data_IF_587090368148
#
_entry.id   IF_587090368148
#
_cell.length_a   1.000
_cell.length_b   1.000
_cell.length_c   1.000
_cell.angle_alpha   90.00
_cell.angle_beta   90.00
_cell.angle_gamma   90.00
#
_symmetry.space_group_name_H-M   'P 1'
#
loop_
_entity.id
_entity.type
_entity.pdbx_description
1 polymer ?
#
# COMPACT_ATOMS: atom_id res chain seq x y z
N UNK A 1 15.37 -36.66 -30.14
CA UNK A 1 14.46 -35.23 -29.93
C UNK A 1 13.09 -34.86 -30.18
N UNK A 2 12.57 -35.70 -31.39
CA UNK A 2 11.12 -35.26 -31.35
C UNK A 2 10.02 -35.99 -30.06
N UNK A 3 10.52 -37.38 -29.97
CA UNK A 3 9.43 -37.71 -28.72
C UNK A 3 9.79 -37.28 -27.37
N UNK A 4 10.96 -36.65 -27.15
CA UNK A 4 11.37 -36.31 -26.03
C UNK A 4 10.79 -34.60 -25.27
N UNK A 5 10.68 -33.90 -26.97
CA UNK A 5 10.08 -32.69 -27.28
C UNK A 5 8.46 -33.34 -26.88
N UNK A 6 7.65 -34.02 -27.45
CA UNK A 6 6.48 -34.59 -27.52
C UNK A 6 5.84 -35.00 -25.81
N UNK A 7 7.07 -35.56 -25.36
CA UNK A 7 6.95 -35.69 -23.72
C UNK A 7 6.87 -34.86 -23.08
N UNK A 8 7.94 -33.57 -23.29
CA UNK A 8 7.85 -32.55 -22.71
C UNK A 8 6.74 -31.84 -22.57
N UNK A 9 6.35 -31.80 -23.57
CA UNK A 9 4.98 -30.81 -23.79
C UNK A 9 3.89 -31.48 -23.17
N UNK A 10 3.86 -32.85 -23.39
CA UNK A 10 2.47 -33.53 -22.73
C UNK A 10 3.05 -33.40 -21.27
N UNK A 11 3.63 -33.73 -20.74
CA UNK A 11 4.13 -32.97 -19.30
C UNK A 11 3.67 -31.64 -19.00
N UNK A 12 4.33 -30.31 -19.79
CA UNK A 12 3.84 -29.19 -19.89
C UNK A 12 2.49 -28.88 -19.45
N UNK A 13 1.34 -29.48 -20.37
CA UNK A 13 0.24 -29.11 -20.75
C UNK A 13 -0.66 -29.31 -19.11
N UNK A 14 -0.48 -30.33 -18.84
CA UNK A 14 -1.51 -30.53 -17.20
C UNK A 14 -1.21 -29.32 -16.10
N UNK A 15 0.24 -28.80 -16.30
CA UNK A 15 0.92 -28.26 -15.04
C UNK A 15 0.30 -27.15 -15.37
N UNK A 16 0.36 -26.51 -16.88
CA UNK A 16 0.20 -25.23 -17.45
C UNK A 16 -1.55 -24.94 -17.32
N UNK A 17 -2.38 -26.20 -17.28
CA UNK A 17 -3.87 -25.87 -17.05
C UNK A 17 -3.93 -26.10 -15.77
N UNK A 18 -3.46 -26.45 -14.83
CA UNK A 18 -3.51 -26.46 -13.43
C UNK A 18 -3.38 -24.82 -12.93
N UNK A 19 -2.32 -24.31 -12.89
CA UNK A 19 -2.17 -23.07 -12.62
C UNK A 19 -2.54 -21.40 -13.29
N UNK A 20 -3.24 -22.30 -14.71
CA UNK A 20 -4.08 -21.36 -15.72
C UNK A 20 -5.42 -20.95 -15.32
N UNK A 21 -5.82 -22.23 -14.97
CA UNK A 21 -7.54 -22.60 -14.89
C UNK A 21 -7.83 -23.10 -13.19
N UNK A 22 -7.26 -23.75 -12.80
CA UNK A 22 -7.48 -24.55 -11.30
C UNK A 22 -6.93 -24.17 -9.85
N UNK A 23 -5.76 -23.76 -10.28
CA UNK A 23 -5.27 -22.68 -8.75
C UNK A 23 -5.66 -21.98 -7.95
N UNK A 24 -5.81 -20.81 -8.87
CA UNK A 24 -6.29 -20.05 -8.27
C UNK A 24 -7.82 -20.45 -7.56
N UNK A 25 -8.51 -21.00 -8.17
CA UNK A 25 -10.21 -20.98 -7.81
C UNK A 25 -9.90 -22.28 -6.77
N UNK A 26 -9.23 -23.02 -6.69
CA UNK A 26 -8.83 -23.46 -5.60
C UNK A 26 -8.40 -22.99 -4.09
N UNK A 27 -7.61 -21.83 -4.31
CA UNK A 27 -7.13 -21.40 -3.25
C UNK A 27 -8.43 -20.34 -2.90
N UNK A 28 -9.25 -19.61 -3.62
CA UNK A 28 -10.01 -18.75 -3.24
C UNK A 28 -11.50 -20.10 -3.01
N UNK A 29 -11.41 -21.10 -3.21
CA UNK A 29 -12.40 -21.92 -2.65
C UNK A 29 -12.51 -22.64 -1.11
N UNK A 30 -10.74 -22.53 -0.89
CA UNK A 30 -10.80 -22.81 0.58
C UNK A 30 -10.48 -21.95 1.46
N UNK A 31 -10.81 -20.98 1.06
CA UNK A 31 -10.96 -19.54 2.18
C UNK A 31 -11.99 -19.27 2.38
N UNK A 32 -12.72 -18.62 3.36
CA UNK A 32 -13.96 -18.44 3.72
C UNK A 32 -14.00 -17.09 4.98
N UNK A 33 -14.67 -16.24 4.51
CA UNK A 33 -14.73 -14.83 5.63
C UNK A 33 -14.88 -15.41 6.74
N UNK A 34 -14.06 -15.16 8.52
CA UNK A 34 -14.60 -15.53 9.68
C UNK A 34 -16.28 -14.67 9.88
N UNK A 35 -16.55 -15.58 10.77
CA UNK A 35 -17.36 -15.39 11.03
C UNK A 35 -17.43 -14.24 12.19
N UNK A 36 -17.91 -12.60 12.53
CA UNK A 36 -18.15 -12.67 13.66
C UNK A 36 -19.18 -12.25 14.57
N UNK A 37 -18.64 -12.82 16.19
CA UNK A 37 -19.82 -13.07 16.85
C UNK A 37 -20.02 -11.48 17.52
N UNK A 38 -20.92 -11.04 17.65
CA UNK A 38 -21.62 -10.18 17.79
C UNK A 38 -22.26 -8.65 17.39
N UNK A 39 -22.20 -9.37 16.10
CA UNK A 39 -22.60 -7.90 15.10
C UNK A 39 -24.32 -7.62 15.35
N UNK A 40 -24.14 -6.49 15.87
CA UNK A 40 -25.60 -6.28 16.11
C UNK A 40 -25.35 -5.41 14.74
N UNK A 41 -26.90 -4.96 14.49
CA UNK A 41 -27.48 -4.07 13.38
C UNK A 41 -26.79 -3.05 12.69
N UNK A 42 -26.01 -2.50 14.25
CA UNK A 42 -25.31 -0.72 14.12
C UNK A 42 -23.45 -0.65 13.29
N UNK A 43 -22.59 -2.43 13.50
CA UNK A 43 -21.91 -2.59 12.75
C UNK A 43 -21.88 -3.35 11.52
N UNK A 44 -22.22 -2.71 10.60
CA UNK A 44 -22.04 -3.48 9.37
C UNK A 44 -20.74 -4.22 8.89
N UNK A 45 -20.85 -5.45 8.68
CA UNK A 45 -19.66 -6.48 8.15
C UNK A 45 -19.26 -5.31 6.39
N UNK A 46 -17.96 -5.02 6.59
CA UNK A 46 -17.05 -4.77 5.73
C UNK A 46 -15.92 -5.48 5.46
N UNK A 47 -15.78 -6.11 4.30
CA UNK A 47 -14.87 -6.83 3.34
C UNK A 47 -13.78 -6.48 2.90
N UNK A 48 -12.33 -5.90 3.22
CA UNK A 48 -11.06 -5.20 2.42
C UNK A 48 -10.48 -6.48 1.65
N UNK A 49 -10.14 -6.53 0.50
CA UNK A 49 -9.09 -7.42 -0.37
C UNK A 49 -7.77 -6.30 0.29
N UNK A 50 -6.37 -6.66 0.76
CA UNK A 50 -5.77 -6.16 0.86
C UNK A 50 -5.04 -7.04 0.07
N UNK A 51 -4.09 -5.97 -0.65
CA UNK A 51 -2.92 -6.84 -1.80
C UNK A 51 -1.61 -5.90 -1.84
N UNK A 52 -0.68 -6.38 -1.71
CA UNK A 52 0.51 -5.79 -1.69
C UNK A 52 1.80 -5.88 -2.57
N UNK A 53 2.46 -4.54 -3.16
CA UNK A 53 3.42 -5.12 -3.99
C UNK A 53 2.87 -5.50 -5.68
N UNK A 54 1.76 -4.90 -5.99
CA UNK A 54 1.64 -5.30 -7.24
C UNK A 54 2.85 -5.31 -8.60
N UNK A 55 3.18 -4.35 -8.43
CA UNK A 55 4.46 -3.74 -9.60
C UNK A 55 4.58 -4.10 -10.86
N UNK A 56 3.48 -3.35 -11.25
CA UNK A 56 3.04 -4.11 -12.79
C UNK A 56 4.48 -3.28 -13.70
N UNK A 57 4.97 -4.53 -14.30
CA UNK A 57 5.51 -4.31 -15.00
C UNK A 57 5.90 -3.77 -15.86
N UNK A 58 6.99 -3.01 -16.40
CA UNK A 58 7.39 -2.26 -17.39
C UNK A 58 8.70 -1.74 -17.84
N UNK A 59 8.85 -1.12 -19.05
CA UNK A 59 10.41 -1.05 -19.65
C UNK A 59 11.52 -1.39 -18.81
N UNK A 60 11.17 -0.37 -17.50
CA UNK A 60 12.42 -0.55 -16.62
C UNK A 60 12.54 -1.63 -15.56
N UNK A 61 11.63 -2.44 -15.63
CA UNK A 61 12.03 -3.90 -14.91
C UNK A 61 12.84 -4.64 -15.05
N UNK A 62 13.14 -4.87 -16.42
CA UNK A 62 14.24 -5.77 -17.21
C UNK A 62 14.86 -5.11 -18.59
N UNK A 63 15.43 -4.23 -17.63
CA UNK A 63 16.41 -3.59 -18.87
C UNK A 63 17.31 -3.90 -19.47
N UNK A 64 18.25 -4.59 -19.55
CA UNK A 64 18.84 -5.34 -19.51
C UNK A 64 18.70 -6.74 -21.22
N UNK A 65 17.37 -7.28 -20.99
CA UNK A 65 16.83 -7.94 -21.79
C UNK A 65 15.55 -8.15 -22.76
N UNK A 66 14.65 -6.89 -22.07
CA UNK A 66 13.26 -6.20 -22.31
C UNK A 66 13.14 -4.66 -22.55
N UNK A 67 13.94 -4.30 -23.17
CA UNK A 67 13.96 -2.89 -24.12
C UNK A 67 12.53 -1.95 -24.02
N UNK A 68 12.33 -1.10 -23.79
CA UNK A 68 11.28 -0.43 -24.25
C UNK A 68 11.23 -0.57 -25.93
N UNK A 69 9.40 -0.87 -25.98
CA UNK A 69 9.00 -1.36 -27.42
C UNK A 69 9.58 -2.41 -28.41
N UNK A 70 10.19 -3.29 -27.29
CA UNK A 70 10.49 -4.72 -27.89
C UNK A 70 9.57 -5.99 -27.58
N UNK A 71 9.88 -6.30 -28.66
CA UNK A 71 8.82 -7.94 -28.62
C UNK A 71 9.05 -8.51 -27.35
N UNK A 72 9.93 -8.70 -26.44
CA UNK A 72 9.91 -9.56 -25.47
C UNK A 72 9.77 -8.56 -24.32
N UNK A 73 9.69 -7.44 -24.14
CA UNK A 73 8.64 -6.52 -23.50
C UNK A 73 7.53 -6.93 -23.60
N UNK A 74 6.96 -6.71 -24.62
CA UNK A 74 5.69 -6.94 -25.16
C UNK A 74 4.93 -8.40 -24.44
N UNK A 75 6.04 -9.28 -24.24
CA UNK A 75 5.94 -10.76 -23.98
C UNK A 75 5.44 -10.70 -22.36
N UNK A 76 6.82 -9.98 -21.76
CA UNK A 76 6.82 -9.83 -20.63
C UNK A 76 5.62 -9.84 -20.05
N UNK A 77 5.16 -8.29 -20.59
CA UNK A 77 3.75 -7.34 -19.83
C UNK A 77 2.85 -8.64 -20.17
N UNK A 78 2.60 -8.58 -21.48
CA UNK A 78 1.17 -9.72 -21.52
C UNK A 78 1.67 -10.81 -20.32
N UNK A 79 2.24 -11.42 -20.38
CA UNK A 79 2.27 -12.80 -19.25
C UNK A 79 2.46 -12.32 -17.87
N UNK A 80 2.73 -11.18 -16.91
CA UNK A 80 2.38 -10.47 -16.14
C UNK A 80 1.27 -10.04 -15.67
N UNK A 81 0.79 -9.60 -16.78
CA UNK A 81 -0.86 -8.99 -16.68
C UNK A 81 -1.61 -10.05 -16.61
N UNK A 82 -1.46 -11.24 -17.68
CA UNK A 82 -2.80 -11.89 -17.65
C UNK A 82 -2.62 -12.79 -16.42
N UNK A 83 -1.21 -13.39 -15.31
CA UNK A 83 -0.98 -14.11 -14.83
C UNK A 83 -1.60 -12.77 -13.20
N UNK A 84 -1.15 -11.56 -13.23
CA UNK A 84 -1.98 -10.87 -11.68
C UNK A 84 -3.66 -10.18 -12.04
N UNK A 85 -4.25 -10.29 -13.31
CA UNK A 85 -5.45 -10.04 -13.75
C UNK A 85 -6.23 -11.89 -13.36
N UNK A 86 -5.15 -12.89 -13.70
CA UNK A 86 -6.07 -14.32 -12.91
C UNK A 86 -6.19 -14.30 -11.99
N UNK A 87 -4.94 -13.56 -10.80
CA UNK A 87 -4.49 -13.59 -9.33
C UNK A 87 -6.44 -13.02 -9.02
N UNK A 88 -6.07 -12.02 -9.08
CA UNK A 88 -7.37 -10.87 -9.14
C UNK A 88 -8.54 -11.18 -9.06
N UNK A 89 -8.72 -12.20 -10.06
CA UNK A 89 -10.62 -12.22 -10.74
C UNK A 89 -10.59 -13.75 -10.41
N UNK A 90 -10.09 -14.32 -9.95
CA UNK A 90 -9.77 -15.63 -9.50
C UNK A 90 -10.04 -16.20 -8.13
N UNK A 91 -8.86 -15.21 -7.55
CA UNK A 91 -8.86 -15.67 -6.20
C UNK A 91 -9.49 -14.43 -5.22
N UNK A 92 -9.45 -13.12 -5.45
CA UNK A 92 -9.80 -11.86 -4.85
C UNK A 92 -11.42 -11.79 -5.35
N UNK A 93 -11.77 -11.47 -6.18
CA UNK A 93 -13.10 -10.98 -6.83
C UNK A 93 -14.18 -12.03 -6.14
N UNK A 94 -13.89 -13.53 -6.02
CA UNK A 94 -15.54 -14.17 -5.85
C UNK A 94 -15.59 -13.92 -4.76
N UNK A 95 -14.49 -13.84 -3.59
CA UNK A 95 -15.01 -12.85 -1.77
C UNK A 95 -15.35 -11.52 -1.83
N UNK A 96 -15.93 -11.61 -3.09
CA UNK A 96 -17.04 -10.11 -3.13
C UNK A 96 -16.68 -9.47 -2.30
N UNK A 97 -15.43 -9.12 -2.26
CA UNK A 97 -14.59 -8.03 -1.15
C UNK A 97 -15.57 -6.15 -1.43
N UNK A 98 -15.73 -5.25 -0.14
CA UNK A 98 -16.32 -4.29 -0.75
C UNK A 98 -15.75 -3.24 -0.77
N UNK A 99 -13.77 -3.39 -0.64
CA UNK A 99 -13.27 -2.41 -1.21
C UNK A 99 -11.84 -3.28 -1.19
N UNK A 100 -10.91 -2.94 -1.96
CA UNK A 100 -9.60 -3.12 -2.72
C UNK A 100 -8.76 -2.31 -2.21
N UNK A 101 -7.47 -2.46 -1.11
CA UNK A 101 -6.79 -1.57 -0.59
C UNK A 101 -5.44 -2.09 -0.97
N UNK A 102 -4.47 -0.95 -1.40
CA UNK A 102 -3.08 -1.57 -2.06
C UNK A 102 -1.91 -1.20 -0.92
N UNK A 103 -1.29 -1.98 -0.71
CA UNK A 103 -0.02 -1.40 0.24
C UNK A 103 0.94 -0.60 -0.58
N UNK A 104 0.80 -0.41 -1.26
CA UNK A 104 1.94 0.69 -2.50
C UNK A 104 2.79 -0.25 -3.41
N UNK A 105 3.48 0.04 -4.12
CA UNK A 105 4.39 -0.46 -5.29
C UNK A 105 3.71 -0.70 -6.43
N UNK A 106 2.11 -0.02 -6.61
CA UNK A 106 1.59 -0.25 -7.89
C UNK A 106 2.14 -0.55 -9.08
N UNK A 107 3.12 0.35 -9.57
CA UNK A 107 3.97 0.46 -10.73
C UNK A 107 5.54 -0.28 -10.15
N UNK A 108 6.19 -0.78 -11.38
CA UNK A 108 7.44 -0.78 -10.83
C UNK A 108 8.36 0.08 -11.27
N UNK A 109 8.01 0.73 -12.30
CA UNK A 109 8.85 2.01 -13.14
C UNK A 109 8.31 3.25 -12.41
N UNK A 110 7.48 3.47 -11.57
CA UNK A 110 6.43 4.44 -11.50
C UNK A 110 7.44 5.90 -11.43
N UNK A 111 8.30 6.56 -10.40
CA UNK A 111 9.33 7.07 -10.43
C UNK A 111 10.35 7.08 -11.43
N UNK A 112 11.20 6.08 -12.17
CA UNK A 112 11.69 5.91 -13.20
C UNK A 112 11.12 6.17 -14.66
N UNK A 113 10.20 6.29 -14.97
CA UNK A 113 9.42 6.59 -15.72
C UNK A 113 9.12 8.33 -15.97
N UNK A 114 9.88 9.34 -17.10
CA UNK A 114 10.35 10.10 -16.72
C UNK A 114 9.00 11.03 -17.80
N UNK A 115 8.76 9.93 -18.94
CA UNK A 115 7.43 10.53 -19.95
C UNK A 115 6.13 10.34 -19.61
N UNK A 116 5.31 10.98 -19.85
CA UNK A 116 3.88 10.95 -18.83
C UNK A 116 3.08 10.34 -19.42
N UNK A 117 3.75 9.84 -21.17
CA UNK A 117 2.61 8.74 -22.19
C UNK A 117 2.74 7.61 -21.36
N UNK A 118 4.01 7.18 -21.51
CA UNK A 118 4.34 5.91 -20.85
C UNK A 118 4.21 6.07 -19.48
N UNK A 119 3.96 6.58 -18.31
CA UNK A 119 3.50 6.36 -16.97
C UNK A 119 1.91 6.46 -17.32
N UNK A 120 1.45 6.83 -18.23
CA UNK A 120 -0.18 6.52 -18.16
C UNK A 120 -0.90 5.59 -18.81
N UNK A 121 -0.02 4.98 -19.72
CA UNK A 121 -0.39 3.59 -20.37
C UNK A 121 0.54 2.59 -19.66
N UNK A 122 1.20 2.40 -18.26
CA UNK A 122 1.24 1.69 -17.53
C UNK A 122 0.50 1.77 -16.62
N UNK A 123 -0.04 2.77 -16.26
CA UNK A 123 -1.33 2.96 -15.16
C UNK A 123 -2.59 2.52 -15.34
N UNK A 124 -3.27 2.89 -16.93
CA UNK A 124 -4.21 1.98 -17.91
C UNK A 124 -3.68 0.38 -17.75
N UNK A 125 -2.62 0.44 -17.61
CA UNK A 125 -2.41 -1.29 -17.61
C UNK A 125 -2.82 -1.41 -15.84
N UNK A 126 -2.38 -0.91 -15.01
CA UNK A 126 -2.87 -1.42 -13.33
C UNK A 126 -4.30 -1.53 -13.91
N UNK A 127 -5.18 -0.45 -14.15
CA UNK A 127 -6.30 -0.64 -13.80
C UNK A 127 -6.78 -1.44 -14.63
N UNK A 128 -6.81 -2.09 -15.75
CA UNK A 128 -7.48 -2.98 -16.83
C UNK A 128 -7.03 -4.31 -15.83
N UNK A 129 -6.12 -4.79 -15.31
CA UNK A 129 -5.62 -5.89 -14.71
C UNK A 129 -6.11 -5.72 -13.14
N UNK A 130 -6.19 -4.71 -12.41
CA UNK A 130 -7.32 -4.77 -11.12
C UNK A 130 -8.69 -4.00 -11.23
N UNK A 131 -9.05 -4.35 -13.03
CA UNK A 131 -10.85 -3.60 -12.63
C UNK A 131 -11.87 -4.02 -11.57
N UNK A 132 -12.44 -3.62 -10.89
CA UNK A 132 -13.03 -4.16 -9.83
C UNK A 132 -14.64 -3.46 -10.24
N UNK A 133 -15.75 -4.01 -9.92
CA UNK A 133 -17.04 -3.49 -10.64
C UNK A 133 -17.51 -2.50 -9.60
N UNK A 134 -17.14 -3.46 -7.92
CA UNK A 134 -17.55 -2.90 -6.89
C UNK A 134 -18.95 -1.57 -6.46
N UNK A 135 -18.83 -0.87 -7.16
CA UNK A 135 -19.49 0.57 -6.70
C UNK A 135 -19.99 1.31 -8.35
N UNK A 136 -19.97 0.46 -9.27
CA UNK A 136 -20.39 1.34 -10.39
C UNK A 136 -21.91 1.03 -11.24
N UNK A 137 -22.62 -0.60 -10.84
CA UNK A 137 -23.70 -0.75 -11.39
C UNK A 137 -24.94 -0.36 -10.38
N UNK A 138 -24.58 0.47 -9.30
CA UNK A 138 -25.94 0.63 -8.67
C UNK A 138 -25.69 2.41 -8.84
N UNK A 139 -24.94 3.13 -9.66
CA UNK A 139 -24.90 4.81 -10.47
C UNK A 139 -26.01 4.41 -11.75
N UNK A 140 -27.47 4.11 -11.51
CA UNK A 140 -28.05 4.60 -12.61
C UNK A 140 -27.38 5.37 -13.70
N UNK A 141 -27.87 4.47 -14.96
CA UNK A 141 -27.55 4.97 -16.20
C UNK A 141 -27.98 6.10 -16.60
N UNK A 142 -28.23 7.12 -15.93
CA UNK A 142 -29.39 8.23 -16.63
C UNK A 142 -28.31 9.60 -15.80
N UNK A 143 -26.95 9.77 -15.77
CA UNK A 143 -26.75 11.23 -15.58
C UNK A 143 -25.06 11.11 -17.10
N UNK A 144 -25.38 11.93 -17.59
CA UNK A 144 -23.95 12.26 -18.39
C UNK A 144 -23.26 13.07 -17.73
N UNK A 145 -21.88 12.16 -17.53
CA UNK A 145 -21.32 12.21 -17.07
C UNK A 145 -20.33 13.70 -17.76
N UNK A 146 -20.22 14.67 -16.87
CA UNK A 146 -19.49 15.85 -17.39
C UNK A 146 -17.90 15.89 -17.61
N UNK A 147 -17.59 16.00 -18.76
CA UNK A 147 -16.41 16.07 -19.35
C UNK A 147 -14.76 16.89 -18.41
N UNK A 148 -15.29 15.85 -16.68
CA UNK A 148 -14.39 15.76 -16.32
C UNK A 148 -13.57 14.69 -15.99
N UNK A 149 -12.63 14.16 -16.64
CA UNK A 149 -11.65 13.12 -16.54
C UNK A 149 -11.51 12.79 -14.89
N UNK A 150 -12.45 12.98 -14.09
CA UNK A 150 -12.10 12.31 -12.66
C UNK A 150 -12.58 11.01 -12.85
N UNK A 151 -11.46 9.78 -13.44
CA UNK A 151 -11.71 8.37 -13.25
C UNK A 151 -12.08 7.81 -12.02
N UNK A 152 -13.09 7.50 -11.69
CA UNK A 152 -13.50 7.11 -10.69
C UNK A 152 -12.47 5.91 -9.26
N UNK A 153 -12.12 6.89 -8.16
CA UNK A 153 -11.43 5.92 -7.46
C UNK A 153 -11.87 4.90 -7.38
N UNK A 154 -11.60 3.58 -7.91
CA UNK A 154 -11.98 2.19 -7.14
C UNK A 154 -11.44 1.64 -6.21
N UNK A 155 -10.47 1.87 -5.73
CA UNK A 155 -9.22 1.41 -4.75
C UNK A 155 -8.61 2.54 -3.90
N UNK A 156 -8.21 2.08 -2.22
CA UNK A 156 -7.56 2.87 -1.57
C UNK A 156 -6.11 2.56 -2.07
N UNK A 157 -5.27 3.24 -2.19
CA UNK A 157 -3.73 2.96 -1.97
C UNK A 157 -2.87 3.15 -0.82
N UNK A 158 -1.61 3.52 -0.61
CA UNK A 158 -0.47 4.13 -0.03
C UNK A 158 0.72 4.28 -1.68
N UNK A 159 1.47 5.57 -1.30
CA UNK A 159 2.51 5.16 -1.98
C UNK A 159 3.60 4.11 -1.75
N UNK A 160 4.02 3.35 -2.83
CA UNK A 160 5.72 2.79 -2.27
C UNK A 160 6.73 3.68 -3.09
N UNK A 161 7.80 3.08 -2.75
CA UNK A 161 9.22 3.58 -3.49
C UNK A 161 9.26 3.11 -4.48
N UNK A 162 8.83 2.03 -5.25
CA UNK A 162 8.50 2.16 -7.01
C UNK A 162 7.89 3.55 -7.40
N UNK A 163 6.87 3.46 -6.80
CA UNK A 163 5.38 4.39 -7.47
C UNK A 163 5.96 5.91 -7.70
N UNK A 164 6.94 6.33 -6.59
CA UNK A 164 7.09 8.02 -6.07
C UNK A 164 8.95 7.72 -5.87
N UNK A 165 9.32 7.07 -5.41
CA UNK A 165 10.79 7.10 -4.89
C UNK A 165 10.97 7.10 -3.10
N UNK A 166 11.85 6.82 -2.85
CA UNK A 166 12.23 7.18 -1.24
C UNK A 166 12.53 9.23 -1.48
N UNK A 167 12.52 9.34 -0.01
CA UNK A 167 12.50 11.06 0.49
C UNK A 167 13.59 11.53 -0.53
N UNK A 168 14.97 11.08 -0.72
CA UNK A 168 15.47 11.80 -1.94
C UNK A 168 15.36 11.99 -3.23
N UNK A 169 14.37 10.74 -3.81
CA UNK A 169 13.75 11.29 -4.92
C UNK A 169 12.26 11.90 -4.68
N UNK A 170 11.78 11.44 -4.12
CA UNK A 170 10.45 12.29 -4.04
C UNK A 170 10.41 13.52 -3.84
N UNK A 171 11.22 14.31 -2.92
CA UNK A 171 11.38 15.48 -2.49
C UNK A 171 12.02 16.45 -3.58
N UNK A 172 12.96 15.94 -4.89
CA UNK A 172 13.73 16.21 -5.69
C UNK A 172 12.80 16.62 -6.98
N UNK A 173 11.78 15.72 -7.10
CA UNK A 173 10.90 15.78 -8.42
C UNK A 173 9.36 15.51 -7.53
N UNK A 174 8.68 16.62 -7.01
CA UNK A 174 7.12 16.54 -6.44
C UNK A 174 6.53 16.37 -7.40
N UNK A 175 6.53 16.54 -9.04
CA UNK A 175 5.63 15.66 -10.06
C UNK A 175 5.54 14.34 -10.35
N UNK A 176 6.40 13.68 -9.72
CA UNK A 176 6.35 12.13 -9.61
C UNK A 176 5.18 12.02 -8.74
N UNK A 177 5.05 12.40 -7.76
CA UNK A 177 4.13 12.61 -6.46
C UNK A 177 2.59 12.79 -7.28
N UNK A 178 2.58 13.87 -7.78
CA UNK A 178 1.37 14.38 -8.32
C UNK A 178 0.45 13.93 -9.38
N UNK A 179 1.55 13.39 -10.51
CA UNK A 179 1.15 12.45 -11.18
C UNK A 179 0.16 10.97 -10.94
N UNK A 180 1.43 10.41 -9.85
CA UNK A 180 0.82 9.56 -9.24
C UNK A 180 -0.30 9.58 -8.44
N UNK A 181 -0.58 10.65 -7.61
CA UNK A 181 -1.80 10.88 -7.51
C UNK A 181 -3.01 11.20 -7.99
N UNK A 182 -2.93 11.52 -9.17
CA UNK A 182 -4.03 12.36 -9.84
C UNK A 182 -4.25 10.88 -10.26
N UNK A 183 -3.66 9.43 -10.47
CA UNK A 183 -4.51 8.32 -11.06
C UNK A 183 -4.71 7.32 -9.93
N UNK A 184 -4.13 7.51 -8.74
CA UNK A 184 -4.40 6.19 -8.00
C UNK A 184 -4.74 7.13 -6.52
N UNK A 185 -4.69 7.89 -6.37
CA UNK A 185 -4.99 9.24 -5.56
C UNK A 185 -3.85 9.35 -4.25
N UNK A 186 -4.00 9.96 -3.10
CA UNK A 186 -3.36 10.26 -2.53
C UNK A 186 -2.95 9.55 -1.52
N UNK A 187 -1.83 9.49 -0.68
CA UNK A 187 -1.51 8.17 0.29
C UNK A 187 -1.58 8.69 1.69
N UNK A 188 -2.03 10.24 2.16
CA UNK A 188 -2.27 10.86 3.44
C UNK A 188 -3.87 10.61 3.65
N UNK A 189 -4.54 9.89 4.31
CA UNK A 189 -6.08 9.65 4.17
C UNK A 189 -6.43 9.35 5.11
N UNK A 190 -8.06 9.30 5.67
CA UNK A 190 -8.67 8.57 6.28
C UNK A 190 -10.05 8.39 5.86
N UNK A 191 -10.11 7.27 5.27
CA UNK A 191 -11.24 6.05 5.09
C UNK A 191 -12.25 5.45 6.02
N UNK A 192 -13.63 5.60 6.13
CA UNK A 192 -14.00 4.76 7.26
C UNK A 192 -14.70 3.61 6.09
N UNK A 193 -14.63 2.46 6.80
CA UNK A 193 -14.83 1.45 6.28
C UNK A 193 -15.29 0.37 7.12
N UNK A 194 -16.87 0.27 7.23
CA UNK A 194 -17.53 -1.11 8.03
C UNK A 194 -17.06 -0.63 9.75
N UNK A 195 -17.16 0.82 10.37
CA UNK A 195 -16.84 1.29 11.51
C UNK A 195 -15.52 1.29 11.94
N UNK A 196 -14.57 1.08 10.82
CA UNK A 196 -13.22 0.96 11.18
C UNK A 196 -12.53 2.43 10.40
N UNK A 197 -11.49 3.16 11.08
CA UNK A 197 -10.71 4.32 10.00
C UNK A 197 -9.96 3.67 9.48
N UNK A 198 -9.75 3.49 8.11
CA UNK A 198 -8.25 2.98 7.53
C UNK A 198 -7.52 4.67 7.61
N UNK A 199 -6.65 4.41 7.42
CA UNK A 199 -5.83 5.51 7.87
C UNK A 199 -4.32 5.18 7.13
N UNK A 200 -4.25 5.87 5.81
CA UNK A 200 -3.29 5.57 4.70
C UNK A 200 -2.31 6.49 5.38
N UNK A 201 -0.95 6.43 5.15
CA UNK A 201 0.47 7.37 4.99
C UNK A 201 1.15 7.28 3.97
N UNK A 202 1.75 8.69 3.60
CA UNK A 202 2.68 8.69 2.82
C UNK A 202 4.30 8.33 3.50
N UNK A 203 4.45 7.05 3.77
CA UNK A 203 5.90 6.61 4.58
C UNK A 203 6.89 7.03 3.44
N UNK A 204 6.71 7.20 2.33
CA UNK A 204 7.99 7.82 1.72
C UNK A 204 8.82 9.15 2.39
N UNK A 205 7.56 9.85 3.11
CA UNK A 205 8.28 11.13 3.35
C UNK A 205 8.23 10.90 5.05
N UNK A 206 8.40 10.34 5.77
CA UNK A 206 8.29 10.32 7.24
C UNK A 206 9.64 10.39 7.28
N UNK A 207 10.54 9.81 6.62
CA UNK A 207 11.93 9.78 7.09
C UNK A 207 12.66 10.75 6.41
N UNK A 208 12.12 11.65 5.54
CA UNK A 208 12.33 12.99 4.70
C UNK A 208 12.97 13.94 5.34
N UNK A 209 13.56 14.65 4.11
CA UNK A 209 13.79 16.21 5.15
C UNK A 209 12.86 17.04 5.69
N UNK A 210 12.61 17.28 7.01
CA UNK A 210 11.83 18.23 7.56
C UNK A 210 10.94 19.42 6.94
N UNK A 211 11.94 19.64 6.41
CA UNK A 211 11.78 20.61 5.49
C UNK A 211 10.57 21.09 4.51
N UNK A 212 11.10 19.85 3.55
CA UNK A 212 10.35 19.22 2.52
C UNK A 212 8.61 19.42 2.76
N UNK A 213 8.10 19.85 1.54
CA UNK A 213 6.73 20.10 1.64
C UNK A 213 5.55 18.48 1.76
N UNK A 214 6.54 17.44 1.02
CA UNK A 214 5.99 16.00 1.04
C UNK A 214 5.67 15.46 2.87
N UNK A 215 7.04 16.04 3.40
CA UNK A 215 7.06 15.79 5.11
C UNK A 215 6.06 16.73 6.09
N UNK A 216 6.42 17.89 5.41
CA UNK A 216 5.59 18.85 6.48
C UNK A 216 3.89 18.69 6.46
N UNK A 217 3.87 17.89 4.90
CA UNK A 217 2.52 17.72 4.68
C UNK A 217 1.83 16.16 5.27
N UNK A 218 2.72 15.22 5.26
CA UNK A 218 2.67 14.18 5.93
C UNK A 218 2.08 14.52 7.56
N UNK A 219 3.25 14.64 7.80
CA UNK A 219 3.58 15.35 9.61
C UNK A 219 2.42 16.22 10.32
N UNK A 220 1.81 16.80 9.02
CA UNK A 220 0.61 18.01 9.75
C UNK A 220 -0.26 16.91 9.79
N UNK A 221 -0.67 15.95 9.07
CA UNK A 221 -2.07 15.14 8.73
C UNK A 221 -1.68 14.12 9.98
N UNK A 222 -0.83 13.22 10.30
CA UNK A 222 -0.77 12.07 11.49
C UNK A 222 -0.42 13.27 12.77
N UNK A 223 0.07 14.49 13.17
CA UNK A 223 -0.33 15.03 13.75
C UNK A 223 -1.52 15.63 14.39
N UNK A 224 -2.27 16.05 13.27
CA UNK A 224 -4.34 16.03 13.45
C UNK A 224 -5.00 14.72 13.97
N UNK A 225 -4.10 13.90 13.61
CA UNK A 225 -4.74 12.51 13.97
C UNK A 225 -4.18 12.40 15.79
N UNK A 226 -3.16 13.06 16.24
CA UNK A 226 -3.17 12.94 17.21
C UNK A 226 -3.84 13.54 18.25
N UNK A 227 -4.19 15.08 17.76
CA UNK A 227 -4.91 15.92 18.45
C UNK A 227 -6.93 15.15 18.58
N UNK A 228 -7.01 14.50 17.23
CA UNK A 228 -8.33 13.76 17.30
C UNK A 228 -8.30 12.65 18.24
N UNK A 229 -7.12 12.24 18.93
CA UNK A 229 -7.43 11.36 20.39
C UNK A 229 -7.37 12.33 21.64
N UNK A 230 -7.40 13.41 21.70
CA UNK A 230 -7.71 13.81 23.55
C UNK A 230 -9.34 14.57 22.96
N UNK A 231 -9.84 14.13 22.20
CA UNK A 231 -11.77 14.35 22.17
C UNK A 231 -11.96 13.10 22.58
N UNK A 232 -12.86 13.32 23.33
CA UNK A 232 -13.59 11.70 24.16
C UNK A 232 -13.44 10.77 23.67
N UNK A 233 -12.58 9.62 23.88
CA UNK A 233 -11.86 8.21 23.60
C UNK A 233 -13.14 7.12 23.73
N UNK A 234 -14.22 7.19 24.31
CA UNK A 234 -14.97 6.33 24.60
C UNK A 234 -16.09 5.94 23.35
N UNK A 235 -16.04 7.08 22.01
CA UNK A 235 -16.55 6.41 20.94
C UNK A 235 -16.06 7.19 19.68
N UNK A 236 -14.52 6.56 19.89
CA UNK A 236 -14.00 6.40 18.73
C UNK A 236 -13.82 4.84 17.74
N UNK A 237 -13.99 5.61 16.36
CA UNK A 237 -13.67 4.08 15.43
C UNK A 237 -12.37 3.26 16.00
N UNK A 238 -12.56 1.91 15.61
CA UNK A 238 -10.94 1.58 15.91
C UNK A 238 -9.84 2.30 14.61
N UNK A 239 -8.46 1.35 14.48
CA UNK A 239 -7.72 2.54 13.24
C UNK A 239 -6.95 1.23 12.43
N UNK A 240 -7.22 0.97 11.68
CA UNK A 240 -6.24 0.17 10.72
C UNK A 240 -5.10 1.07 9.92
N UNK A 241 -4.23 1.23 10.44
CA UNK A 241 -2.39 2.06 9.73
C UNK A 241 -2.04 1.22 8.62
N UNK A 242 -2.01 2.09 7.96
CA UNK A 242 -1.55 1.49 6.21
C UNK A 242 -0.33 2.30 6.18
N UNK A 243 0.38 1.72 5.78
CA UNK A 243 2.26 2.02 5.16
C UNK A 243 2.58 1.33 4.47
N UNK A 244 3.79 1.93 3.44
CA UNK A 244 4.40 0.65 2.36
C UNK A 244 5.36 0.36 3.30
N UNK A 245 6.59 1.38 3.73
CA UNK A 245 7.20 0.59 4.57
C UNK A 245 6.96 -0.21 5.72
N UNK A 246 7.05 -0.51 6.18
CA UNK A 246 7.64 -1.55 7.43
C UNK A 246 7.82 -0.98 8.61
N UNK A 247 6.85 -1.31 9.68
CA UNK A 247 7.60 -0.51 11.31
C UNK A 247 8.80 -1.32 11.84
N UNK A 248 9.94 -1.05 12.38
CA UNK A 248 10.59 -1.46 13.23
C UNK A 248 10.26 -2.50 13.91
N UNK A 249 11.17 -4.16 13.91
CA UNK A 249 10.69 -4.70 14.46
C UNK A 249 11.42 -5.23 15.71
N UNK A 250 10.53 -5.85 16.83
CA UNK A 250 11.84 -6.18 18.65
C UNK A 250 12.93 -7.16 18.22
N UNK A 251 12.93 -7.74 17.01
CA UNK A 251 14.32 -8.36 16.83
C UNK A 251 13.72 -8.71 15.27
N UNK A 252 15.07 -9.35 14.97
CA UNK A 252 14.63 -9.38 13.03
C UNK A 252 15.67 -10.87 13.13
N UNK A 253 15.84 -11.57 14.33
CA UNK A 253 16.26 -12.78 14.64
C UNK A 253 15.19 -14.02 13.73
N UNK A 254 15.68 -15.12 13.07
CA UNK A 254 14.88 -16.29 12.58
C UNK A 254 13.50 -16.71 13.43
N UNK A 255 12.46 -16.57 12.62
CA UNK A 255 11.26 -16.46 13.37
C UNK A 255 10.55 -14.96 13.93
N UNK A 256 11.29 -14.39 13.67
CA UNK A 256 10.39 -12.92 14.13
C UNK A 256 9.40 -12.26 13.21
N UNK A 257 9.11 -13.10 12.20
CA UNK A 257 7.93 -12.60 11.24
C UNK A 257 6.64 -14.19 11.63
N UNK A 258 6.69 -14.49 12.16
CA UNK A 258 5.82 -16.03 11.97
C UNK A 258 6.13 -17.14 11.60
N UNK A 259 5.64 -18.20 11.87
CA UNK A 259 5.51 -19.30 10.74
C UNK A 259 5.63 -19.39 9.28
N UNK A 260 4.35 -18.32 9.10
CA UNK A 260 4.40 -18.37 7.24
C UNK A 260 5.17 -17.29 6.76
N UNK A 261 6.15 -17.16 6.78
CA UNK A 261 7.16 -16.08 5.98
C UNK A 261 8.18 -17.60 5.59
N UNK A 262 8.37 -17.06 4.41
CA UNK A 262 9.49 -18.23 4.05
C UNK A 262 10.69 -17.79 3.67
N UNK A 263 11.27 -16.82 3.15
CA UNK A 263 12.43 -16.10 3.10
C UNK A 263 13.10 -15.40 4.40
N UNK A 264 14.58 -15.35 4.47
CA UNK A 264 14.91 -14.77 5.81
C UNK A 264 14.29 -13.68 6.13
N UNK A 265 14.45 -13.23 7.32
CA UNK A 265 14.06 -12.03 7.91
C UNK A 265 14.96 -10.74 7.42
N UNK A 266 14.40 -9.35 6.76
CA UNK A 266 15.07 -8.63 6.31
C UNK A 266 15.76 -7.74 7.67
N UNK A 267 17.12 -7.69 7.49
CA UNK A 267 18.02 -6.93 8.12
C UNK A 267 17.67 -5.18 7.73
N UNK A 268 17.55 -4.68 8.69
CA UNK A 268 17.57 -3.16 8.53
C UNK A 268 18.41 -2.31 7.68
N UNK A 269 18.72 -2.21 6.56
CA UNK A 269 19.34 -1.21 5.97
C UNK A 269 18.71 0.44 5.50
N UNK A 270 19.77 1.56 5.59
CA UNK A 270 19.18 2.76 5.00
C UNK A 270 20.46 3.21 4.26
N UNK A 271 20.17 3.82 3.30
CA UNK A 271 21.02 4.44 2.93
C UNK A 271 20.37 6.36 2.60
N UNK A 272 21.77 6.53 2.75
CA UNK A 272 21.17 8.09 2.79
C UNK A 272 22.37 8.88 2.41
N UNK A 273 22.08 9.99 1.28
CA UNK A 273 22.93 10.74 0.38
C UNK A 273 22.69 12.45 0.92
N UNK A 274 23.18 13.43 0.43
CA UNK A 274 23.07 14.30 0.73
C UNK A 274 21.20 15.60 0.51
N UNK A 275 20.97 14.60 -0.07
CA UNK A 275 19.32 14.58 -1.02
C UNK A 275 18.38 13.92 0.51
N UNK A 276 18.88 13.34 0.74
CA UNK A 276 18.11 12.50 2.19
C UNK A 276 17.97 10.83 1.75
N UNK A 277 17.05 10.46 2.48
CA UNK A 277 16.76 8.66 2.31
C UNK A 277 16.52 8.44 0.73
N UNK A 278 17.92 7.26 0.06
CA UNK A 278 17.93 6.95 -1.08
C UNK A 278 17.08 5.18 -1.02
N UNK A 279 17.51 4.95 0.07
CA UNK A 279 16.94 3.19 0.12
C UNK A 279 16.79 3.24 1.43
N UNK A 280 15.69 2.78 2.15
CA UNK A 280 15.23 2.30 3.43
C UNK A 280 14.50 1.02 3.75
N UNK A 281 14.35 -0.01 4.35
CA UNK A 281 13.97 -1.75 5.04
C UNK A 281 12.65 -1.25 5.46
N UNK A 282 12.90 -0.17 6.63
CA UNK A 282 12.18 -0.16 7.28
C UNK A 282 11.79 1.30 7.71
N UNK A 283 11.02 2.37 8.13
CA UNK A 283 10.89 3.67 8.89
C UNK A 283 11.63 3.55 9.80
N UNK A 284 12.29 4.17 10.70
CA UNK A 284 13.35 4.48 11.52
C UNK A 284 12.09 4.79 13.01
N UNK A 285 13.12 4.52 13.80
CA UNK A 285 12.85 3.93 15.34
C UNK A 285 11.61 5.06 15.71
N UNK A 286 12.39 6.52 15.62
CA UNK A 286 11.51 7.63 16.41
C UNK A 286 10.42 7.92 15.45
N UNK A 287 10.48 7.61 13.90
CA UNK A 287 9.30 7.95 13.40
C UNK A 287 8.12 7.03 12.97
N UNK A 288 8.40 5.91 13.56
CA UNK A 288 7.34 4.77 13.61
C UNK A 288 7.13 5.01 15.06
N UNK A 289 7.63 5.31 15.70
CA UNK A 289 7.40 5.28 17.45
C UNK A 289 6.56 6.97 16.97
N UNK A 290 6.45 7.50 16.76
CA UNK A 290 5.36 8.85 16.87
C UNK A 290 4.17 8.33 15.64
N UNK A 291 4.50 8.30 15.15
CA UNK A 291 3.10 7.52 14.04
C UNK A 291 2.35 6.44 14.92
N UNK A 292 3.07 5.89 15.70
CA UNK A 292 1.97 4.31 16.61
C UNK A 292 1.20 5.54 17.79
N UNK A 293 2.19 6.36 17.98
CA UNK A 293 1.48 7.16 19.55
C UNK A 293 0.75 8.13 18.74
N UNK A 294 0.17 9.03 17.47
CA UNK A 294 -0.13 9.46 16.77
C UNK A 294 -1.37 8.91 16.19
N UNK A 295 -1.19 7.75 16.03
CA UNK A 295 -2.41 6.85 15.22
C UNK A 295 -2.93 5.91 16.09
N UNK A 296 -2.20 4.91 16.96
CA UNK A 296 -2.99 4.44 18.26
C UNK A 296 -4.04 3.32 17.40
N UNK A 297 -3.24 2.86 16.41
CA UNK A 297 -3.80 1.62 15.67
C UNK A 297 -4.14 0.33 15.75
N UNK A 298 -5.00 -0.82 15.90
CA UNK A 298 -5.47 -1.79 16.58
C UNK A 298 -4.85 -2.65 15.42
N UNK A 299 -4.64 -2.34 14.39
CA UNK A 299 -3.57 -3.30 13.24
C UNK A 299 -2.55 -2.45 12.36
N UNK A 300 -1.67 -2.77 12.17
CA UNK A 300 -0.54 -2.02 10.74
C UNK A 300 -1.01 -2.76 9.62
N UNK A 301 -0.89 -2.80 8.48
CA UNK A 301 -0.55 -3.16 7.01
C UNK A 301 0.23 -2.76 6.64
N UNK A 302 1.22 -3.18 6.41
CA UNK A 302 2.12 -3.20 5.31
C UNK A 302 2.98 -3.79 4.06
N UNK A 303 3.49 -3.53 2.76
CA UNK A 303 3.39 -3.75 2.01
C UNK A 303 5.67 -4.01 2.09
N UNK A 304 6.18 -4.00 1.13
CA UNK A 304 8.09 -3.76 0.99
C UNK A 304 8.57 -5.06 1.08
N UNK A 305 8.36 -5.92 2.09
CA UNK A 305 9.08 -6.76 3.23
C UNK A 305 8.79 -8.17 1.45
N UNK A 306 7.97 -8.37 0.45
CA UNK A 306 7.90 -9.21 -0.71
C UNK A 306 7.73 -10.92 0.10
N UNK A 307 6.88 -10.94 1.42
CA UNK A 307 7.04 -12.24 1.63
C UNK A 307 5.94 -11.38 3.15
N UNK A 308 5.19 -12.98 3.55
CA UNK A 308 4.58 -12.75 4.89
C UNK A 308 4.86 -11.92 6.21
N UNK A 309 5.21 -11.31 6.74
CA UNK A 309 5.84 -11.26 8.32
C UNK A 309 4.57 -10.71 9.35
N UNK A 310 4.23 -11.39 10.37
CA UNK A 310 3.70 -11.00 11.94
C UNK A 310 4.60 -10.42 12.48
N UNK A 311 4.65 -9.19 13.02
CA UNK A 311 5.09 -8.66 14.47
C UNK A 311 4.07 -7.72 14.82
N UNK A 312 4.45 -7.61 16.57
CA UNK A 312 3.79 -7.12 17.33
C UNK A 312 4.63 -5.79 17.93
N UNK A 313 3.40 -4.84 18.03
CA UNK A 313 4.43 -3.24 18.52
C UNK A 313 3.58 -2.59 19.67
N UNK A 314 4.27 -2.69 20.39
CA UNK A 314 3.44 -1.92 21.76
C UNK A 314 3.49 -0.32 21.64
N UNK A 315 2.45 0.42 22.38
CA UNK A 315 2.27 1.74 22.12
C UNK A 315 2.28 2.15 23.38
N UNK A 316 3.71 2.67 24.33
CA UNK A 316 3.84 2.51 25.47
C UNK A 316 3.09 4.51 25.50
N UNK A 317 2.10 4.83 26.29
CA UNK A 317 1.44 6.01 26.52
C UNK A 317 2.33 6.81 27.35
N UNK A 318 3.53 7.55 26.42
CA UNK A 318 3.93 9.27 27.10
C UNK A 318 2.63 10.10 27.50
N UNK A 319 2.23 10.30 28.37
CA UNK A 319 1.66 11.55 28.81
C UNK A 319 2.34 12.23 28.84
N UNK A 320 2.36 13.45 27.80
CA UNK A 320 2.93 14.47 27.87
C UNK A 320 2.14 15.06 28.73
N UNK A 321 1.94 15.37 30.02
CA UNK A 321 1.96 17.01 30.73
C UNK A 321 2.66 17.79 29.87
N UNK A 322 1.75 18.60 29.03
CA UNK A 322 2.56 20.14 28.63
C UNK A 322 2.91 20.84 30.31
N UNK A 323 3.99 21.02 30.68
CA UNK A 323 4.21 21.77 31.27
C UNK A 323 4.12 23.40 31.24
N UNK A 324 2.81 23.85 31.18
CA UNK A 324 2.61 24.95 31.17
C UNK A 324 3.56 26.22 31.88
N UNK A 325 4.73 26.51 30.85
CA UNK A 325 5.38 27.88 30.94
C UNK A 325 4.11 28.94 30.84
N UNK A 326 3.14 29.14 31.94
CA UNK A 326 2.71 30.19 31.91
C UNK A 326 4.09 31.52 32.25
N UNK A 327 4.10 32.31 30.90
CA UNK A 327 4.60 33.45 31.28
C UNK A 327 3.49 34.17 32.25
N UNK A 328 3.44 35.41 33.14
CA UNK A 328 2.44 36.26 33.31
C UNK A 328 2.88 36.91 34.74
N UNK A 329 3.69 37.90 34.28
CA UNK A 329 3.65 39.26 35.32
C UNK A 329 3.22 39.49 36.62
N UNK A 330 3.74 39.59 36.98
CA UNK A 330 3.41 41.23 38.29
C UNK A 330 3.11 40.82 39.37
N UNK A 331 3.68 42.07 40.39
CA UNK A 331 3.47 42.35 42.14
C UNK A 331 4.36 41.71 42.58
N UNK A 332 4.51 42.81 43.49
CA UNK A 332 4.74 44.26 44.39
C UNK A 332 4.56 43.36 45.57
N UNK A 333 5.54 44.26 46.47
CA UNK A 333 5.32 44.52 47.88
C UNK A 333 6.04 43.44 48.78
N UNK A 334 6.60 43.37 49.72
CA UNK A 334 6.67 42.62 51.45
C UNK A 334 8.52 43.00 51.44
#
# INVERSE_FOLDING_TARGET
ARSAVALLVLAWLPIVAWHEHVAFRATSASCAWPELEGTTSASPDARVAVIADPQVTDFTSYRSFAPKGSWTLAAIERVSDAYQHRAFRLAVLPKRPERVLFLGDLLDGGWLTADDETFDATARRFERIFRWPGRDETRSSDSPSSETDEHPKTHMSVHGNHDVGYASRAESFPEIRKRHESRFGVSNYVERVGGVDVVGVNAMALDGDPRSEAAKETWAFVDALSVQQNVSSRNRPPRVLVTHLPLPKASYAPGSCGESRFGPVIQPRTRRTRRGVEYQDYLSDGRARRLLRATRPSLVLAGHDHDRCVASHEISGAVFRARGDGDGDGDGDG
#
